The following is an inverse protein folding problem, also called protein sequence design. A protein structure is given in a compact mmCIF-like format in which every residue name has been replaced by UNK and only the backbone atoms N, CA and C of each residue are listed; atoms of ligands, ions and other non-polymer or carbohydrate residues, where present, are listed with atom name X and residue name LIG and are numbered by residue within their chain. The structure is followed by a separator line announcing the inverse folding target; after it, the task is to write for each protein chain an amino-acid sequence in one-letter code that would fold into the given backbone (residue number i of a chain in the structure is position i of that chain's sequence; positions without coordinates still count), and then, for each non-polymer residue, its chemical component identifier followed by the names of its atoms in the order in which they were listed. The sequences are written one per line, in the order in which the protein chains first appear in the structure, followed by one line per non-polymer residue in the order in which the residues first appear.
data_IF_345071870102
#
_entry.id   IF_345071870102
#
_cell.length_a   1.000
_cell.length_b   1.000
_cell.length_c   1.000
_cell.angle_alpha   90.00
_cell.angle_beta   90.00
_cell.angle_gamma   90.00
#
_symmetry.space_group_name_H-M   'P 1'
#
loop_
_entity.id
_entity.type
_entity.pdbx_description
1 polymer ?
#
# COMPACT_ATOMS: atom_id res chain seq x y z
N UNK A 1 10.88 4.45 -22.35
CA UNK A 1 11.10 3.49 -21.92
C UNK A 1 10.17 3.89 -20.25
N UNK A 2 9.44 3.41 -19.55
CA UNK A 2 8.96 3.98 -17.99
C UNK A 2 10.07 4.14 -17.21
N UNK A 3 9.43 5.34 -16.53
CA UNK A 3 10.71 6.19 -15.89
C UNK A 3 10.44 4.98 -14.01
N UNK A 4 11.85 4.24 -13.97
CA UNK A 4 11.96 3.29 -12.87
C UNK A 4 11.54 3.65 -11.99
N UNK A 5 11.16 2.98 -10.95
CA UNK A 5 10.71 3.29 -9.93
C UNK A 5 12.18 3.78 -8.73
N UNK A 6 12.29 4.53 -7.59
CA UNK A 6 12.85 5.16 -7.00
C UNK A 6 12.87 3.44 -5.85
N UNK A 7 14.31 4.00 -5.31
CA UNK A 7 14.62 3.06 -4.33
C UNK A 7 14.04 3.16 -2.98
N UNK A 8 13.59 1.98 -2.38
CA UNK A 8 12.39 1.75 -1.34
C UNK A 8 13.54 2.58 -0.29
N UNK A 9 13.24 3.70 0.35
CA UNK A 9 14.09 3.69 1.95
C UNK A 9 14.60 2.78 3.05
N UNK A 10 15.33 2.57 3.36
CA UNK A 10 15.71 1.23 3.85
C UNK A 10 15.78 1.93 5.91
N UNK A 11 15.68 2.97 6.44
CA UNK A 11 15.89 3.75 7.64
C UNK A 11 14.60 4.20 7.82
N UNK A 12 14.31 3.43 9.02
CA UNK A 12 13.00 4.26 9.22
C UNK A 12 12.07 5.45 9.28
N UNK A 13 13.43 6.20 9.73
CA UNK A 13 12.80 7.44 9.54
C UNK A 13 12.76 8.52 8.32
N UNK A 14 13.45 8.25 6.94
CA UNK A 14 13.41 8.59 5.91
C UNK A 14 11.54 7.93 5.51
N UNK A 15 11.25 6.16 6.08
CA UNK A 15 9.84 6.08 5.59
C UNK A 15 9.12 6.48 6.08
N UNK A 16 9.14 7.16 7.33
CA UNK A 16 8.25 7.87 8.54
C UNK A 16 8.39 9.11 7.96
N UNK A 17 9.33 9.71 6.86
CA UNK A 17 8.74 11.09 6.76
C UNK A 17 7.72 11.18 5.17
N UNK A 18 8.46 9.74 4.08
CA UNK A 18 7.61 9.42 3.13
C UNK A 18 6.33 9.01 3.24
N UNK A 19 6.16 8.50 4.52
CA UNK A 19 4.64 8.96 4.54
C UNK A 19 4.13 9.72 5.43
N UNK A 20 4.53 10.39 5.93
CA UNK A 20 3.86 11.43 7.10
C UNK A 20 3.52 12.67 5.73
N UNK A 21 3.89 12.77 4.34
CA UNK A 21 3.93 13.42 3.35
C UNK A 21 2.24 13.07 2.67
N UNK A 22 2.20 11.30 2.60
CA UNK A 22 1.13 11.44 1.64
C UNK A 22 -0.39 11.62 2.49
N UNK A 23 -0.53 12.82 2.66
CA UNK A 23 -1.84 13.11 2.97
C UNK A 23 -2.70 13.71 1.91
N UNK A 24 -3.71 13.25 1.50
CA UNK A 24 -4.45 13.67 0.91
C UNK A 24 -5.58 14.26 0.85
N UNK A 25 -6.05 15.45 0.30
CA UNK A 25 -6.93 16.79 0.53
C UNK A 25 -8.77 16.11 0.91
N UNK A 26 -8.55 14.99 -0.09
CA UNK A 26 -9.82 14.47 -0.21
C UNK A 26 -9.69 12.85 -0.05
N UNK A 27 -10.98 11.88 0.45
CA UNK A 27 -10.88 10.61 -0.31
C UNK A 27 -12.46 9.94 -0.85
N UNK A 28 -13.08 9.98 -1.83
CA UNK A 28 -13.99 9.71 -2.41
C UNK A 28 -13.75 7.74 -3.05
N UNK A 29 -14.67 7.66 -3.24
CA UNK A 29 -14.99 6.02 -4.34
C UNK A 29 -14.21 6.64 -5.52
N UNK A 30 -14.51 7.65 -5.88
CA UNK A 30 -14.08 8.13 -7.62
C UNK A 30 -12.80 8.68 -7.19
N UNK A 31 -12.32 8.99 -6.51
CA UNK A 31 -10.71 8.85 -6.31
C UNK A 31 -9.66 7.74 -5.87
N UNK A 32 -10.55 6.82 -5.14
CA UNK A 32 -10.11 5.63 -5.13
C UNK A 32 -9.79 4.57 -6.00
N UNK A 33 -10.81 4.46 -7.10
CA UNK A 33 -11.09 4.16 -8.32
C UNK A 33 -9.97 4.67 -9.27
N UNK A 34 -10.09 6.35 -9.24
CA UNK A 34 -8.94 6.91 -10.25
C UNK A 34 -7.42 6.52 -9.63
N UNK A 35 -6.98 6.40 -8.84
CA UNK A 35 -6.05 5.80 -7.90
C UNK A 35 -5.57 4.56 -8.18
N UNK A 36 -6.70 3.58 -8.49
CA UNK A 36 -6.46 2.18 -8.68
C UNK A 36 -6.08 2.03 -10.15
N UNK A 37 -6.91 2.70 -10.99
CA UNK A 37 -6.51 2.31 -12.47
C UNK A 37 -5.09 3.13 -12.57
N UNK A 38 -4.69 4.31 -12.06
CA UNK A 38 -3.71 4.59 -12.28
C UNK A 38 -2.15 3.94 -11.42
N UNK A 39 -1.79 3.35 -10.52
CA UNK A 39 -1.68 2.42 -9.89
C UNK A 39 -1.41 0.97 -11.46
N UNK A 40 -2.90 0.45 -11.52
CA UNK A 40 -2.51 -0.63 -12.60
C UNK A 40 -1.46 -0.44 -14.01
N UNK A 41 -2.04 0.73 -14.69
CA UNK A 41 -1.03 1.23 -15.58
C UNK A 41 0.27 1.42 -15.28
N UNK A 42 0.51 2.13 -14.25
CA UNK A 42 2.13 2.18 -13.68
C UNK A 42 2.44 0.94 -13.65
N UNK A 43 2.03 -0.38 -13.15
CA UNK A 43 2.56 -1.58 -12.57
C UNK A 43 2.65 -2.33 -14.12
N UNK A 44 1.45 -2.50 -15.06
CA UNK A 44 1.66 -2.77 -16.59
C UNK A 44 2.67 -2.49 -17.50
N UNK A 45 3.13 -1.10 -17.29
CA UNK A 45 3.91 -0.44 -17.88
C UNK A 45 5.53 -0.92 -17.30
N UNK A 46 5.37 -0.66 -15.84
CA UNK A 46 6.77 -0.95 -15.49
C UNK A 46 7.19 -2.65 -15.27
N UNK A 47 6.08 -3.63 -15.19
CA UNK A 47 6.28 -5.26 -15.48
C UNK A 47 5.09 -5.55 -16.42
N UNK A 48 5.03 -6.06 -16.98
CA UNK A 48 4.18 -6.21 -18.47
C UNK A 48 3.88 -7.56 -18.83
N UNK A 49 4.58 -8.00 -17.42
CA UNK A 49 3.89 -9.52 -17.46
C UNK A 49 4.48 -10.24 -15.86
N UNK A 50 4.18 -9.57 -14.98
CA UNK A 50 4.44 -9.81 -13.74
C UNK A 50 2.07 -9.34 -13.19
N UNK A 51 1.92 -11.02 -12.52
CA UNK A 51 0.45 -10.80 -11.73
C UNK A 51 0.79 -10.48 -10.53
N UNK A 52 0.43 -8.97 -10.76
CA UNK A 52 -0.29 -8.05 -9.35
C UNK A 52 -1.67 -8.08 -9.40
N UNK A 53 -1.97 -7.71 -7.59
CA UNK A 53 -3.55 -7.41 -7.67
C UNK A 53 -2.82 -6.26 -6.60
N UNK A 54 -4.03 -5.42 -6.79
CA UNK A 54 -4.05 -3.77 -6.53
C UNK A 54 -5.25 -4.11 -5.59
N UNK A 55 -4.84 -3.54 -4.18
CA UNK A 55 -6.71 -3.65 -3.48
C UNK A 55 -6.54 -2.26 -2.33
N UNK A 56 -7.63 -1.39 -2.71
CA UNK A 56 -8.06 -0.56 -1.54
C UNK A 56 -9.40 -0.60 -0.88
N UNK A 57 -9.16 -0.87 0.33
CA UNK A 57 -10.66 -1.07 1.54
C UNK A 57 -10.18 0.20 2.81
N UNK A 58 -11.70 0.55 3.06
CA UNK A 58 -11.82 1.07 4.39
C UNK A 58 -11.22 0.52 5.46
N UNK A 59 -10.59 1.79 6.35
CA UNK A 59 -9.93 1.06 7.04
C UNK A 59 -10.81 0.47 8.75
N UNK A 60 -12.54 1.04 8.06
CA UNK A 60 -13.21 1.20 9.61
C UNK A 60 -14.30 0.21 9.19
N UNK A 61 -14.72 0.10 7.85
CA UNK A 61 -15.81 -0.71 7.37
C UNK A 61 -15.36 -2.40 6.49
N UNK A 62 -14.07 -2.61 6.76
CA UNK A 62 -13.41 -3.40 5.57
C UNK A 62 -13.68 -3.41 4.28
N UNK A 63 -15.02 -2.36 3.95
CA UNK A 63 -15.49 -2.22 2.73
C UNK A 63 -14.58 -1.83 1.85
N UNK A 64 -14.46 -2.71 0.25
CA UNK A 64 -13.31 -2.79 -0.59
C UNK A 64 -14.05 -1.95 -1.48
N UNK A 65 -13.48 -1.21 -1.96
CA UNK A 65 -13.45 -0.17 -2.87
C UNK A 65 -13.08 -0.40 -3.96
N UNK A 66 -11.69 -0.90 -4.31
CA UNK A 66 -11.20 -1.00 -5.75
C UNK A 66 -10.38 -2.54 -5.42
N UNK A 67 -10.78 -3.33 -6.47
CA UNK A 67 -10.05 -4.46 -6.45
C UNK A 67 -9.73 -4.86 -8.41
N UNK A 68 -8.44 -5.19 -8.17
CA UNK A 68 -7.65 -5.27 -10.24
C UNK A 68 -6.81 -5.98 -9.96
N UNK A 69 -6.22 -6.95 -11.11
CA UNK A 69 -5.46 -7.93 -11.33
C UNK A 69 -4.84 -7.02 -12.62
N UNK A 70 -3.29 -7.63 -12.61
CA UNK A 70 -2.72 -6.97 -13.73
C UNK A 70 -2.54 -7.59 -14.94
N UNK A 71 -1.57 -8.71 -15.16
CA UNK A 71 -1.09 -9.80 -15.89
C UNK A 71 -2.07 -10.72 -15.43
N UNK A 72 -1.84 -11.78 -16.62
CA UNK A 72 -1.87 -12.96 -16.61
C UNK A 72 -1.38 -14.06 -15.02
N UNK A 73 -2.22 -14.94 -14.89
CA UNK A 73 -1.36 -15.27 -13.66
C UNK A 73 -1.26 -15.40 -12.13
N UNK A 74 -2.41 -14.25 -11.79
CA UNK A 74 -2.83 -14.18 -10.32
C UNK A 74 -3.21 -15.02 -9.76
N UNK A 75 -3.08 -15.81 -8.69
CA UNK A 75 -3.34 -17.25 -7.92
C UNK A 75 -4.12 -16.56 -6.67
N UNK A 76 -4.91 -17.27 -6.01
CA UNK A 76 -5.74 -17.24 -5.09
C UNK A 76 -5.03 -17.04 -3.29
N UNK A 77 -3.35 -17.48 -3.66
CA UNK A 77 -2.52 -16.59 -2.71
C UNK A 77 -2.01 -15.03 -2.45
N UNK A 78 -2.42 -14.66 -3.65
CA UNK A 78 -2.02 -13.01 -4.03
C UNK A 78 -3.31 -12.52 -3.02
N UNK A 79 -4.65 -12.97 -2.59
CA UNK A 79 -5.77 -12.61 -1.82
C UNK A 79 -5.34 -12.34 -0.31
N UNK A 80 -4.69 -13.34 0.12
CA UNK A 80 -4.03 -13.81 1.52
C UNK A 80 -3.04 -12.64 2.02
N UNK A 81 -1.82 -12.67 0.76
CA UNK A 81 -1.22 -11.52 0.94
C UNK A 81 -1.56 -10.60 1.07
N UNK A 82 -2.30 -9.92 0.02
CA UNK A 82 -3.59 -8.64 0.18
C UNK A 82 -3.91 -8.58 1.58
N UNK A 83 -4.72 -9.03 2.16
CA UNK A 83 -5.64 -9.30 3.62
C UNK A 83 -4.77 -9.48 4.54
N UNK A 84 -3.64 -10.19 4.72
CA UNK A 84 -2.87 -9.88 5.06
C UNK A 84 -1.75 -8.52 5.62
N UNK A 85 -1.59 -7.71 4.64
CA UNK A 85 -0.59 -6.43 4.40
C UNK A 85 -1.62 -5.43 4.82
N UNK A 86 -2.71 -5.35 4.60
CA UNK A 86 -3.97 -4.78 4.84
C UNK A 86 -4.44 -4.58 6.24
N UNK A 87 -4.43 -6.30 6.85
CA UNK A 87 -3.94 -5.93 8.24
C UNK A 87 -3.52 -5.32 9.21
N UNK A 88 -1.81 -5.83 8.68
CA UNK A 88 -0.91 -5.09 9.10
C UNK A 88 -1.39 -3.12 9.10
N UNK A 89 -1.62 -2.92 7.92
CA UNK A 89 -1.46 -1.49 7.95
C UNK A 89 -2.96 -0.73 9.31
N UNK A 90 -3.39 -1.70 8.61
CA UNK A 90 -4.92 -1.13 9.58
C UNK A 90 -4.56 -1.25 11.24
N UNK A 91 -3.92 -2.17 11.68
CA UNK A 91 -3.70 -1.92 13.15
C UNK A 91 -2.73 -1.37 13.71
N UNK A 92 -1.82 -1.08 12.87
CA UNK A 92 -0.22 0.12 13.51
C UNK A 92 -0.56 1.28 12.39
N UNK A 93 -1.85 1.58 11.84
CA UNK A 93 -1.59 3.01 11.36
C UNK A 93 0.22 2.95 10.02
N UNK A 94 1.33 2.11 9.68
CA UNK A 94 2.33 2.20 9.29
C UNK A 94 2.42 1.19 8.03
N UNK A 95 2.86 1.48 6.87
CA UNK A 95 2.93 0.80 5.86
C UNK A 95 3.49 -0.67 6.31
N UNK A 96 3.15 -2.01 5.96
CA UNK A 96 4.04 -3.05 5.95
C UNK A 96 5.34 -2.92 5.67
N UNK A 97 5.77 -2.33 4.94
CA UNK A 97 7.55 -1.97 4.70
C UNK A 97 7.76 -1.38 5.75
N UNK A 98 7.21 -0.38 6.73
CA UNK A 98 7.94 0.31 7.56
C UNK A 98 7.82 -0.70 8.91
N UNK A 99 6.42 -1.51 8.77
CA UNK A 99 6.53 -2.98 10.06
C UNK A 99 7.72 -3.53 9.90
N UNK A 100 8.06 -4.21 8.06
CA UNK A 100 8.89 -5.36 8.11
C UNK A 100 10.50 -4.57 8.43
N UNK A 101 10.58 -3.13 7.76
CA UNK A 101 12.39 -2.48 8.34
C UNK A 101 12.00 -2.55 10.28
N UNK A 102 11.26 -2.52 10.61
CA UNK A 102 11.31 -2.25 11.84
C UNK A 102 11.78 -3.51 12.44
N UNK A 103 11.46 -4.50 12.58
CA UNK A 103 11.79 -5.73 12.60
C UNK A 103 12.71 -6.68 11.51
N UNK A 104 13.63 -6.02 10.93
CA UNK A 104 14.20 -6.22 10.12
C UNK A 104 13.92 -7.37 9.48
N UNK A 105 12.43 -8.02 8.92
CA UNK A 105 11.51 -8.82 8.38
C UNK A 105 11.61 -10.13 9.20
N UNK A 106 12.12 -9.84 10.61
CA UNK A 106 11.93 -11.13 11.13
C UNK A 106 10.09 -11.32 11.97
N UNK A 107 9.34 -12.16 11.15
CA UNK A 107 8.27 -12.25 11.37
C UNK A 107 7.85 -12.70 12.75
N UNK A 108 8.61 -13.79 13.01
CA UNK A 108 8.81 -14.10 14.86
C UNK A 108 8.97 -13.10 15.57
N UNK A 109 9.77 -12.54 15.56
CA UNK A 109 9.92 -11.18 16.58
C UNK A 109 9.07 -10.42 16.54
N UNK A 110 8.49 -10.35 15.39
CA UNK A 110 7.87 -9.18 15.16
C UNK A 110 6.07 -9.95 16.18
N UNK A 111 5.73 -11.46 15.78
CA UNK A 111 4.98 -12.29 16.37
C UNK A 111 4.77 -12.06 17.92
N UNK A 112 6.07 -12.38 18.53
CA UNK A 112 6.41 -12.43 20.00
C UNK A 112 6.18 -11.19 20.67
N UNK A 113 7.04 -9.68 19.82
CA UNK A 113 6.82 -8.20 20.24
C UNK A 113 4.95 -8.10 20.35
N UNK A 114 4.09 -8.33 19.32
CA UNK A 114 3.16 -7.82 19.50
C UNK A 114 2.03 -9.02 20.56
N UNK A 115 2.48 -9.98 20.46
CA UNK A 115 1.92 -11.04 21.36
C UNK A 115 0.61 -11.49 20.24
N UNK A 116 0.68 -11.90 19.27
CA UNK A 116 0.08 -12.28 18.13
C UNK A 116 -0.46 -13.37 18.44
N UNK A 117 0.17 -14.54 18.90
CA UNK A 117 -0.35 -15.85 19.00
C UNK A 117 -0.73 -16.55 17.98
N UNK A 118 -1.61 -17.13 17.87
CA UNK A 118 -2.41 -17.85 17.31
C UNK A 118 -2.80 -17.37 15.58
N UNK A 119 -3.14 -15.93 15.71
CA UNK A 119 -3.57 -15.27 14.96
C UNK A 119 -2.45 -14.44 14.22
N UNK A 120 -1.21 -14.63 14.27
CA UNK A 120 0.17 -14.17 13.32
C UNK A 120 0.08 -14.38 12.55
N UNK A 121 -0.54 -15.78 11.50
CA UNK A 121 -0.69 -15.68 10.23
C UNK A 121 -1.57 -14.96 9.61
N UNK A 122 -2.33 -14.51 10.08
CA UNK A 122 -3.07 -13.04 9.25
C UNK A 122 -2.31 -11.62 9.50
N UNK A 123 -1.06 -11.24 9.43
CA UNK A 123 -0.50 -10.25 9.62
C UNK A 123 0.51 -10.68 8.45
N UNK A 124 1.21 -9.69 7.69
CA UNK A 124 2.40 -9.65 7.13
C UNK A 124 3.13 -8.15 6.76
N UNK A 125 4.75 -8.35 7.41
CA UNK A 125 5.13 -7.52 7.48
C UNK A 125 6.09 -7.05 6.29
N UNK A 126 5.77 -7.70 4.79
CA UNK A 126 6.21 -7.55 4.01
C UNK A 126 5.72 -6.05 2.52
N UNK A 127 6.56 -5.59 2.36
CA UNK A 127 6.45 -4.44 1.43
C UNK A 127 4.92 -4.57 0.64
N UNK A 128 4.10 -3.36 0.49
CA UNK A 128 3.07 -3.30 -0.37
C UNK A 128 1.79 -2.54 0.30
N UNK A 129 1.62 -3.01 1.44
CA UNK A 129 0.23 -1.80 2.00
C UNK A 129 0.57 -0.53 2.50
N UNK A 130 0.01 0.11 2.59
CA UNK A 130 0.16 1.92 2.60
C UNK A 130 -0.56 2.70 3.20
N UNK A 131 -0.68 2.79 4.22
CA UNK A 131 -2.16 3.75 5.05
C UNK A 131 -2.44 5.18 3.99
N UNK A 132 -3.74 5.25 4.04
CA UNK A 132 -4.52 6.26 3.12
C UNK A 132 -4.78 7.35 4.17
N UNK A 133 -5.08 8.56 4.32
CA UNK A 133 -4.97 9.67 5.24
C UNK A 133 -5.59 10.76 4.74
N UNK A 134 -6.56 11.28 5.36
CA UNK A 134 -6.95 12.70 4.36
C UNK A 134 -6.93 13.79 5.57
N UNK A 135 -6.82 15.06 5.06
CA UNK A 135 -6.45 16.54 6.19
C UNK A 135 -7.51 16.53 6.77
N UNK A 136 -6.97 16.72 8.31
CA UNK A 136 -8.48 16.78 8.99
C UNK A 136 -8.90 16.04 9.62
N UNK A 137 -8.83 14.50 9.21
CA UNK A 137 -9.55 13.69 9.53
C UNK A 137 -8.20 12.84 10.21
N UNK A 138 -8.64 12.33 11.59
CA UNK A 138 -7.88 11.42 12.71
C UNK A 138 -7.72 10.05 12.23
N UNK A 139 -6.38 9.73 11.60
CA UNK A 139 -6.01 8.01 11.73
C UNK A 139 -6.08 7.76 10.25
N UNK A 140 -6.10 6.43 10.03
CA UNK A 140 -6.09 6.04 8.40
C UNK A 140 -7.86 5.83 8.24
N UNK A 141 -8.02 6.20 6.92
CA UNK A 141 -9.70 6.14 6.29
C UNK A 141 -9.53 5.07 5.18
N UNK A 142 -8.21 4.89 4.76
CA UNK A 142 -8.15 3.36 4.20
C UNK A 142 -6.83 2.73 3.68
N UNK A 143 -6.61 1.72 2.94
CA UNK A 143 -5.62 0.73 3.08
C UNK A 143 -5.28 0.28 1.37
N UNK A 144 -4.47 1.19 1.02
CA UNK A 144 -4.08 0.52 -0.96
C UNK A 144 -3.25 -0.34 -0.09
N UNK A 145 -3.16 -1.46 -0.90
CA UNK A 145 -2.37 -2.60 -1.44
C UNK A 145 -2.13 -2.57 -2.87
N UNK A 146 -0.69 -3.36 -3.09
CA UNK A 146 0.02 -4.01 -3.90
C UNK A 146 0.51 -5.42 -3.76
N UNK A 147 0.66 -6.09 -4.37
CA UNK A 147 1.14 -7.58 -4.00
C UNK A 147 1.21 -8.28 -5.47
N UNK A 148 2.29 -8.86 -5.42
CA UNK A 148 2.88 -9.94 -6.37
C UNK A 148 3.91 -9.19 -7.33
N UNK A 149 4.52 -8.24 -7.03
CA UNK A 149 6.01 -8.03 -7.11
C UNK A 149 7.35 -7.82 -6.01
N UNK A 150 8.33 -7.31 -6.39
CA UNK A 150 9.22 -7.32 -5.24
C UNK A 150 9.02 -6.64 -4.25
N UNK A 151 8.50 -6.91 -3.11
CA UNK A 151 8.42 -6.14 -1.79
C UNK A 151 8.70 -4.74 -1.74
N UNK A 152 10.10 -4.52 -2.37
CA UNK A 152 10.70 -3.43 -2.54
C UNK A 152 9.55 -2.00 -3.17
N UNK A 153 9.06 -2.98 -4.44
CA UNK A 153 8.50 -2.09 -5.49
C UNK A 153 7.09 -2.31 -5.66
N UNK A 154 6.60 -3.28 -4.69
CA UNK A 154 5.03 -3.12 -3.93
C UNK A 154 5.19 -2.11 -3.65
N UNK A 155 5.71 -1.55 -2.46
CA UNK A 155 5.74 -0.22 -1.95
C UNK A 155 5.76 0.90 -2.39
N UNK A 156 6.96 0.92 -3.34
CA UNK A 156 7.25 1.94 -3.95
C UNK A 156 6.28 2.20 -5.28
N UNK A 157 5.56 1.45 -6.05
CA UNK A 157 4.93 1.61 -7.03
C UNK A 157 3.81 2.27 -6.31
N UNK A 158 3.06 2.12 -5.02
CA UNK A 158 1.96 2.54 -3.78
C UNK A 158 2.06 4.24 -3.30
N UNK A 159 3.59 3.82 -3.17
CA UNK A 159 4.07 5.47 -2.58
C UNK A 159 3.72 6.40 -4.02
N UNK A 160 4.61 6.24 -4.97
CA UNK A 160 5.00 7.00 -6.24
C UNK A 160 3.55 7.39 -6.96
N UNK A 161 2.91 6.09 -6.30
CA UNK A 161 0.94 6.57 -7.25
C UNK A 161 0.49 7.59 -6.21
N UNK A 162 0.22 7.21 -4.95
CA UNK A 162 -0.13 8.58 -3.68
C UNK A 162 0.48 9.72 -3.88
N UNK A 163 1.76 9.94 -4.14
CA UNK A 163 2.15 11.15 -4.40
C UNK A 163 1.59 11.93 -5.85
N UNK A 164 1.76 11.01 -7.18
CA UNK A 164 1.27 11.89 -8.41
C UNK A 164 -0.02 12.12 -7.91
N UNK A 165 -1.13 10.97 -7.60
CA UNK A 165 -2.53 11.54 -7.19
C UNK A 165 -2.87 13.13 -6.46
N UNK A 166 -1.36 12.58 -5.65
CA UNK A 166 -2.04 13.77 -4.73
C UNK A 166 -1.65 15.85 -5.67
N UNK A 167 -0.25 15.20 -5.94
CA UNK A 167 -0.22 16.66 -6.98
C UNK A 167 -1.15 16.51 -7.74
N UNK A 168 -1.76 15.91 -8.93
CA UNK A 168 -2.87 15.65 -9.80
C UNK A 168 -4.12 16.50 -9.03
N UNK A 169 -4.56 15.93 -7.82
CA UNK A 169 -5.43 16.71 -7.09
C UNK A 169 -5.11 18.03 -6.75
N UNK A 170 -4.18 18.81 -6.71
CA UNK A 170 -3.83 19.75 -6.37
C UNK A 170 -3.71 20.98 -7.55
N UNK A 171 -3.54 20.30 -9.13
CA UNK A 171 -3.66 20.90 -9.78
C UNK A 171 -5.01 21.29 -10.74
N UNK A 172 -5.72 20.45 -10.40
CA UNK A 172 -7.45 20.08 -10.33
C UNK A 172 -7.89 21.68 -9.80
N UNK A 173 -7.79 21.72 -8.33
CA UNK A 173 -8.11 22.76 -7.83
C UNK A 173 -7.68 24.00 -8.60
N UNK A 174 -6.66 24.77 -8.79
CA UNK A 174 -5.98 25.42 -9.14
C UNK A 174 -6.61 25.84 -10.64
N UNK A 175 -7.70 25.08 -11.78
CA UNK A 175 -7.87 25.06 -12.55
C UNK A 175 -9.81 25.61 -12.29
#
# INVERSE_FOLDING_TARGET
MPEKLAEAPRDLEAISRQQSALILPRFTANDAFNLGVSLRARIESLYPNAPAVINIAHTNTDALIFHCTTASGAQPDNELWVARKRKTVKRWGISSWQMGRKFDGDEDKFRMTYGLGEDAGSYAIHGGGVPIRVRGVEGTVAVVVVSGLKQEDDHMVVVEGLERFIKDIATEKDR
#
